data_IF_005197518882
#
_entry.id   IF_005197518882
#
_cell.length_a   1.000
_cell.length_b   1.000
_cell.length_c   1.000
_cell.angle_alpha   90.00
_cell.angle_beta   90.00
_cell.angle_gamma   90.00
#
_symmetry.space_group_name_H-M   'P 1'
#
loop_
_entity.id
_entity.type
_entity.pdbx_description
1 polymer ?
#
# COMPACT_ATOMS: atom_id res chain seq x y z
N UNK A 1 30.85 30.48 34.29
CA UNK A 1 30.15 29.58 34.55
C UNK A 1 28.73 29.61 34.55
N UNK A 2 28.14 28.29 33.33
CA UNK A 2 27.00 27.96 33.40
C UNK A 2 25.51 28.88 33.74
N UNK A 3 25.08 28.83 32.63
CA UNK A 3 23.38 28.55 32.31
C UNK A 3 22.59 27.48 33.41
N UNK A 4 21.95 27.75 34.05
CA UNK A 4 21.33 27.26 35.24
C UNK A 4 19.68 27.44 34.71
N UNK A 5 19.03 26.13 34.09
CA UNK A 5 18.09 25.81 33.54
C UNK A 5 16.48 26.77 34.33
N UNK A 6 15.41 26.86 34.03
CA UNK A 6 14.63 27.37 34.79
C UNK A 6 13.28 27.09 34.12
N UNK A 7 12.35 26.11 34.80
CA UNK A 7 10.58 26.03 34.59
C UNK A 7 10.04 25.85 35.73
N UNK A 8 8.87 26.45 36.18
CA UNK A 8 7.82 26.98 37.14
C UNK A 8 7.22 25.64 37.00
N UNK A 9 5.71 25.19 38.07
CA UNK A 9 5.11 26.64 38.86
C UNK A 9 4.04 25.05 39.91
N UNK A 10 5.12 24.36 40.52
CA UNK A 10 4.64 23.76 41.50
C UNK A 10 5.39 24.10 42.85
N UNK A 11 5.58 24.67 43.98
CA UNK A 11 6.70 24.91 45.15
C UNK A 11 6.42 23.43 46.03
N UNK A 12 6.92 22.64 45.82
CA UNK A 12 7.57 21.61 46.80
C UNK A 12 8.97 21.73 47.03
N UNK A 13 9.23 21.81 48.22
CA UNK A 13 10.28 21.76 48.74
C UNK A 13 11.06 20.12 48.63
N UNK A 14 12.49 20.68 48.28
CA UNK A 14 13.79 19.60 48.42
C UNK A 14 13.23 17.83 49.38
N UNK A 15 12.03 17.43 49.84
CA UNK A 15 12.17 16.69 50.86
C UNK A 15 10.47 16.17 50.05
N UNK A 16 10.37 16.94 49.21
CA UNK A 16 8.65 16.62 48.64
C UNK A 16 8.04 16.93 49.21
N UNK A 17 7.65 17.99 49.80
CA UNK A 17 6.37 18.70 50.63
C UNK A 17 6.03 19.73 50.37
N UNK A 18 4.63 20.15 49.89
CA UNK A 18 4.72 20.55 49.21
C UNK A 18 4.16 22.45 49.94
N UNK A 19 4.32 23.57 49.52
CA UNK A 19 4.53 24.56 50.15
C UNK A 19 3.68 25.72 49.46
N UNK A 20 2.71 25.60 48.76
CA UNK A 20 1.39 26.14 47.96
C UNK A 20 0.53 26.59 48.81
N UNK A 21 0.09 27.83 49.25
CA UNK A 21 -1.46 27.85 49.93
C UNK A 21 -2.81 26.81 49.31
N UNK A 22 -3.17 26.13 50.23
CA UNK A 22 -4.11 25.10 49.93
C UNK A 22 -5.58 26.03 49.93
N UNK A 23 -5.83 26.05 49.04
CA UNK A 23 -7.33 26.52 48.35
C UNK A 23 -8.59 25.90 48.64
N UNK A 24 -9.71 25.86 49.74
CA UNK A 24 -10.25 24.97 49.64
C UNK A 24 -11.76 25.88 48.30
N UNK A 25 -11.72 24.73 47.96
CA UNK A 25 -12.85 25.08 46.68
C UNK A 25 -13.91 25.12 47.55
N UNK A 26 -15.01 26.77 47.45
CA UNK A 26 -16.13 26.79 47.84
C UNK A 26 -17.34 26.07 47.45
N UNK A 27 -18.60 26.23 47.73
CA UNK A 27 -19.75 26.06 46.86
C UNK A 27 -20.08 26.70 45.30
N UNK A 28 -19.46 28.32 45.62
CA UNK A 28 -19.59 28.74 44.89
C UNK A 28 -18.46 28.60 43.52
N UNK A 29 -17.21 28.18 43.53
CA UNK A 29 -16.72 27.78 42.86
C UNK A 29 -17.25 26.34 42.19
N UNK A 30 -17.81 25.49 42.52
CA UNK A 30 -18.94 24.23 42.00
C UNK A 30 -20.23 24.55 40.99
N UNK A 31 -20.35 26.06 41.44
CA UNK A 31 -21.72 26.73 40.10
C UNK A 31 -21.05 26.79 39.08
N UNK A 32 -20.41 27.39 39.45
CA UNK A 32 -19.32 27.94 38.02
C UNK A 32 -19.43 27.00 36.74
N UNK A 33 -18.86 25.87 37.33
CA UNK A 33 -18.99 24.51 36.77
C UNK A 33 -20.14 23.92 35.81
N UNK A 34 -21.35 24.32 36.91
CA UNK A 34 -22.23 23.74 36.39
C UNK A 34 -23.28 24.34 35.18
N UNK A 35 -23.01 25.72 35.37
CA UNK A 35 -24.14 26.48 34.03
C UNK A 35 -24.01 25.84 32.99
N UNK A 36 -22.74 25.51 32.34
CA UNK A 36 -22.71 24.62 31.47
C UNK A 36 -23.03 23.14 31.33
N UNK A 37 -23.41 22.24 32.25
CA UNK A 37 -24.01 21.27 32.38
C UNK A 37 -25.65 20.76 31.90
N UNK A 38 -25.74 20.11 30.54
CA UNK A 38 -26.91 20.40 30.49
C UNK A 38 -27.65 19.23 31.74
N UNK A 39 -28.89 19.38 32.13
CA UNK A 39 -29.58 18.85 32.93
C UNK A 39 -29.46 17.26 32.40
N UNK A 40 -29.95 16.27 33.30
CA UNK A 40 -30.38 15.00 33.24
C UNK A 40 -31.98 14.65 32.10
N UNK A 41 -32.57 15.54 32.03
CA UNK A 41 -33.98 15.58 31.52
C UNK A 41 -33.82 16.39 29.84
N UNK A 42 -32.83 17.70 29.89
CA UNK A 42 -32.44 17.94 29.06
C UNK A 42 -31.87 16.97 28.11
N UNK A 43 -30.45 16.47 28.64
CA UNK A 43 -29.82 15.30 27.83
C UNK A 43 -31.41 14.25 27.23
N UNK A 44 -31.77 13.38 28.19
CA UNK A 44 -32.88 12.82 27.67
C UNK A 44 -33.91 12.76 26.74
N UNK A 45 -34.09 14.39 26.59
CA UNK A 45 -34.83 14.88 25.14
C UNK A 45 -33.92 15.56 23.96
N UNK A 46 -32.95 15.77 24.42
CA UNK A 46 -32.26 15.70 23.42
C UNK A 46 -31.21 14.90 22.36
N UNK A 47 -31.21 14.32 23.32
CA UNK A 47 -29.92 12.50 23.01
C UNK A 47 -30.78 11.54 23.56
N UNK A 48 -30.76 10.00 22.00
CA UNK A 48 -31.49 8.58 22.87
C UNK A 48 -30.79 8.65 23.98
N UNK A 49 -32.04 7.66 24.92
CA UNK A 49 -31.65 7.14 26.28
C UNK A 49 -30.85 6.21 25.98
N UNK A 50 -29.70 6.10 26.78
CA UNK A 50 -28.87 4.72 26.89
C UNK A 50 -30.02 3.03 26.83
N UNK A 51 -30.03 2.39 25.45
CA UNK A 51 -30.68 1.60 25.70
C UNK A 51 -32.00 1.49 25.11
N UNK A 52 -32.53 2.93 24.62
CA UNK A 52 -33.00 3.10 23.49
C UNK A 52 -32.90 3.14 21.95
N UNK A 53 -31.44 2.36 21.48
CA UNK A 53 -31.54 2.36 20.15
C UNK A 53 -32.63 1.89 19.53
N UNK A 54 -32.49 2.60 18.29
CA UNK A 54 -33.85 1.88 17.02
C UNK A 54 -33.42 0.13 17.03
N UNK A 55 -34.38 -0.14 17.56
CA UNK A 55 -34.43 -1.84 16.74
C UNK A 55 -33.63 -2.33 15.94
N UNK A 56 -32.28 -2.53 16.14
CA UNK A 56 -31.29 -2.90 15.01
C UNK A 56 -32.22 -3.60 14.36
N UNK A 57 -32.48 -3.74 12.98
CA UNK A 57 -33.43 -4.45 12.31
C UNK A 57 -33.23 -6.03 12.30
N UNK A 58 -34.22 -6.58 13.34
CA UNK A 58 -34.30 -7.93 12.18
C UNK A 58 -32.96 -8.89 12.26
N UNK A 59 -32.05 -8.47 13.64
CA UNK A 59 -30.86 -9.30 13.24
C UNK A 59 -31.03 -10.96 14.39
N UNK A 60 -30.88 -11.93 13.59
CA UNK A 60 -31.72 -13.49 13.95
C UNK A 60 -30.33 -13.70 15.21
N UNK A 61 -31.15 -14.31 15.95
CA UNK A 61 -30.80 -14.65 17.06
C UNK A 61 -29.42 -15.54 17.67
N UNK A 62 -28.49 -15.18 18.73
CA UNK A 62 -27.10 -15.96 18.66
C UNK A 62 -27.45 -16.94 19.15
N UNK A 63 -26.99 -17.41 18.02
CA UNK A 63 -26.99 -19.16 17.59
C UNK A 63 -27.24 -19.81 16.34
N UNK A 64 -27.94 -18.89 15.49
CA UNK A 64 -28.15 -19.07 14.03
C UNK A 64 -27.19 -18.19 13.34
N UNK A 65 -25.71 -17.99 13.75
CA UNK A 65 -24.84 -17.46 13.05
C UNK A 65 -24.46 -18.73 12.00
N UNK A 66 -24.38 -18.48 10.57
CA UNK A 66 -23.55 -19.85 9.52
C UNK A 66 -22.33 -19.68 10.37
N UNK A 67 -21.75 -20.63 10.79
CA UNK A 67 -20.53 -20.89 10.94
C UNK A 67 -19.32 -20.10 10.28
N UNK A 68 -18.18 -19.11 11.09
CA UNK A 68 -17.55 -18.06 10.63
C UNK A 68 -16.63 -18.79 9.00
N UNK A 69 -16.69 -18.48 8.28
CA UNK A 69 -16.39 -18.22 7.02
C UNK A 69 -16.98 -18.14 5.98
N UNK A 70 -18.22 -17.55 5.48
CA UNK A 70 -18.66 -17.60 4.27
C UNK A 70 -18.89 -16.06 4.32
N UNK A 71 -18.32 -15.20 4.01
CA UNK A 71 -18.33 -13.70 3.52
C UNK A 71 -18.83 -13.76 1.70
N UNK A 72 -19.45 -14.43 1.18
CA UNK A 72 -20.13 -13.46 0.02
C UNK A 72 -21.80 -14.27 -0.25
N UNK A 73 -22.48 -12.78 -0.70
CA UNK A 73 -23.33 -13.40 -1.41
C UNK A 73 -23.32 -14.35 -2.59
N UNK A 74 -24.55 -15.43 -2.22
CA UNK A 74 -24.34 -16.43 -2.96
C UNK A 74 -24.60 -15.96 -4.92
N UNK A 75 -23.64 -16.21 -5.65
CA UNK A 75 -23.79 -15.67 -7.09
C UNK A 75 -22.55 -14.99 -7.04
N UNK A 76 -21.61 -13.95 -6.40
CA UNK A 76 -21.14 -13.43 -6.71
C UNK A 76 -19.02 -13.69 -6.54
N UNK A 77 -19.36 -15.25 -5.52
CA UNK A 77 -18.00 -15.64 -5.45
C UNK A 77 -17.68 -17.08 -5.78
N UNK A 78 -16.55 -16.97 -6.75
CA UNK A 78 -16.13 -18.17 -7.49
C UNK A 78 -15.92 -19.42 -6.48
N UNK A 79 -16.59 -20.53 -6.75
CA UNK A 79 -16.35 -22.13 -5.95
C UNK A 79 -14.64 -22.00 -5.63
N UNK A 80 -14.70 -22.77 -5.02
CA UNK A 80 -12.76 -22.87 -4.59
C UNK A 80 -12.39 -23.52 -6.03
N UNK A 81 -12.74 -24.20 -6.34
CA UNK A 81 -12.26 -24.90 -7.96
C UNK A 81 -12.57 -24.01 -9.15
N UNK A 82 -13.48 -22.97 -8.84
CA UNK A 82 -13.39 -21.70 -10.40
C UNK A 82 -12.36 -20.52 -9.68
N UNK A 83 -12.08 -20.52 -8.30
CA UNK A 83 -10.88 -19.57 -7.94
C UNK A 83 -9.48 -20.36 -8.32
N UNK A 84 -9.22 -21.68 -7.88
CA UNK A 84 -8.36 -22.54 -8.02
C UNK A 84 -7.65 -22.58 -9.48
N UNK A 85 -8.95 -22.59 -10.07
CA UNK A 85 -8.62 -22.63 -11.91
C UNK A 85 -8.29 -21.23 -12.23
N UNK A 86 -8.71 -19.91 -11.81
CA UNK A 86 -8.16 -19.45 -12.41
C UNK A 86 -7.10 -18.20 -11.41
N UNK A 87 -7.24 -18.32 -10.03
CA UNK A 87 -5.99 -17.48 -9.21
C UNK A 87 -4.92 -18.61 -8.82
N UNK A 88 -4.72 -20.30 -8.38
CA UNK A 88 -3.84 -21.18 -7.89
C UNK A 88 -2.70 -21.33 -9.13
N UNK A 89 -3.23 -21.36 -10.11
CA UNK A 89 -1.80 -21.55 -11.39
C UNK A 89 -0.79 -21.33 -10.85
N UNK A 90 -0.45 -20.04 -9.65
CA UNK A 90 0.94 -19.88 -9.63
C UNK A 90 1.81 -21.19 -9.10
N UNK A 91 1.05 -21.72 -9.12
CA UNK A 91 2.50 -22.84 -8.74
C UNK A 91 3.70 -23.49 -9.65
N UNK A 92 3.24 -22.77 -11.63
CA UNK A 92 3.76 -23.65 -12.75
C UNK A 92 3.91 -22.25 -13.47
N UNK A 93 3.89 -20.60 -12.92
CA UNK A 93 4.08 -19.76 -13.86
C UNK A 93 5.61 -18.98 -13.82
N UNK A 94 6.55 -19.62 -14.50
CA UNK A 94 8.10 -18.98 -13.90
C UNK A 94 7.79 -18.17 -15.49
N UNK A 95 8.82 -16.80 -15.41
CA UNK A 95 9.24 -16.45 -16.57
C UNK A 95 9.73 -17.23 -17.87
N UNK A 96 8.64 -16.56 -19.14
CA UNK A 96 9.25 -17.25 -20.24
C UNK A 96 10.80 -16.44 -21.02
N UNK A 97 11.02 -16.89 -21.28
CA UNK A 97 12.30 -15.95 -22.18
C UNK A 97 11.38 -15.87 -23.47
N UNK A 98 11.21 -14.69 -24.30
CA UNK A 98 11.35 -14.33 -25.69
C UNK A 98 11.89 -14.04 -26.69
N UNK A 99 13.31 -13.34 -26.13
CA UNK A 99 14.76 -12.92 -26.50
C UNK A 99 15.37 -13.43 -25.74
N UNK A 100 16.90 -13.72 -26.33
CA UNK A 100 17.81 -13.81 -25.55
C UNK A 100 19.48 -14.09 -26.46
N UNK A 101 20.45 -14.01 -25.40
CA UNK A 101 21.73 -13.83 -26.80
C UNK A 101 21.87 -12.75 -27.54
N UNK A 102 21.30 -11.81 -27.27
CA UNK A 102 21.30 -10.51 -27.94
C UNK A 102 22.46 -10.08 -27.74
N UNK A 103 22.89 -8.84 -28.25
CA UNK A 103 23.69 -7.06 -27.36
C UNK A 103 23.01 -6.28 -28.18
N UNK A 104 21.98 -5.73 -27.89
CA UNK A 104 21.04 -4.44 -28.98
C UNK A 104 21.82 -2.98 -28.11
N UNK A 105 22.25 -1.89 -29.03
CA UNK A 105 22.72 -0.92 -28.62
C UNK A 105 21.62 0.22 -29.27
N UNK A 106 20.94 1.40 -29.08
CA UNK A 106 20.72 2.80 -29.62
C UNK A 106 20.21 2.41 -30.43
N UNK A 107 18.87 2.49 -30.77
CA UNK A 107 17.98 1.99 -32.21
C UNK A 107 18.12 0.75 -32.77
N UNK A 108 18.86 0.22 -32.12
CA UNK A 108 18.34 -1.25 -32.71
C UNK A 108 17.73 -2.25 -31.99
N UNK A 109 17.01 -3.06 -32.95
CA UNK A 109 15.34 -3.48 -32.71
C UNK A 109 15.77 -5.34 -32.64
N UNK A 110 14.59 -5.74 -31.96
CA UNK A 110 14.71 -7.30 -32.39
C UNK A 110 13.39 -7.79 -32.08
N UNK A 111 13.08 -9.26 -32.72
CA UNK A 111 11.53 -9.71 -32.77
C UNK A 111 11.27 -10.19 -31.51
N UNK A 112 10.59 -10.37 -30.68
CA UNK A 112 10.02 -10.74 -29.59
C UNK A 112 8.92 -12.47 -29.77
N UNK A 113 8.76 -12.49 -31.29
CA UNK A 113 7.65 -13.86 -31.84
C UNK A 113 6.34 -13.88 -30.39
N UNK A 114 6.43 -12.79 -30.07
CA UNK A 114 4.56 -13.01 -29.22
C UNK A 114 4.51 -11.60 -29.17
N UNK A 115 3.04 -10.79 -28.59
CA UNK A 115 2.45 -9.51 -28.03
C UNK A 115 2.96 -9.17 -27.04
N UNK A 116 3.99 -8.62 -26.29
CA UNK A 116 4.29 -8.25 -25.01
C UNK A 116 3.95 -7.50 -24.22
N UNK A 117 3.22 -6.26 -25.36
CA UNK A 117 2.53 -5.09 -24.44
C UNK A 117 1.24 -5.55 -23.21
N UNK A 118 2.02 -4.89 -22.03
CA UNK A 118 0.82 -4.73 -21.09
C UNK A 118 1.42 -6.04 -19.94
N UNK A 119 2.66 -6.78 -20.42
CA UNK A 119 3.13 -8.06 -19.78
C UNK A 119 4.04 -7.31 -18.41
N UNK A 120 4.59 -8.28 -17.47
CA UNK A 120 5.64 -7.85 -16.94
C UNK A 120 6.79 -8.61 -17.23
N UNK A 121 7.75 -7.76 -17.58
CA UNK A 121 8.85 -7.74 -18.51
C UNK A 121 10.15 -7.87 -17.51
N UNK A 122 10.61 -8.82 -17.26
CA UNK A 122 12.49 -8.66 -16.78
C UNK A 122 13.57 -8.51 -17.75
N UNK A 123 13.50 -7.37 -17.78
CA UNK A 123 15.07 -6.72 -18.66
C UNK A 123 16.36 -7.29 -18.03
N UNK A 124 17.17 -7.49 -19.04
CA UNK A 124 18.67 -8.40 -18.55
C UNK A 124 19.16 -7.97 -19.43
N UNK A 125 20.54 -6.92 -19.35
CA UNK A 125 21.53 -6.52 -19.58
C UNK A 125 22.97 -7.45 -19.54
N UNK A 126 23.48 -6.94 -20.38
CA UNK A 126 25.03 -7.36 -20.85
C UNK A 126 25.45 -7.72 -19.10
N UNK A 127 25.56 -6.73 -18.64
CA UNK A 127 26.58 -7.48 -17.27
C UNK A 127 26.08 -8.03 -16.49
N UNK A 128 26.84 -9.21 -16.50
CA UNK A 128 26.50 -10.61 -15.76
C UNK A 128 26.21 -10.48 -13.85
N UNK A 129 27.00 -9.34 -13.44
CA UNK A 129 26.63 -9.36 -12.25
C UNK A 129 26.02 -8.59 -11.38
N UNK A 130 24.51 -8.20 -12.39
CA UNK A 130 23.07 -7.89 -11.92
C UNK A 130 22.56 -8.45 -12.24
N UNK A 131 21.13 -8.83 -11.72
CA UNK A 131 20.00 -8.94 -11.87
C UNK A 131 19.17 -8.21 -12.89
N UNK A 132 18.05 -9.14 -13.56
CA UNK A 132 16.82 -8.38 -14.08
C UNK A 132 16.50 -7.63 -13.68
N UNK A 133 15.85 -6.11 -14.69
CA UNK A 133 14.74 -4.97 -13.98
C UNK A 133 13.50 -5.90 -14.34
N UNK A 134 12.35 -5.19 -13.90
CA UNK A 134 11.10 -5.57 -14.02
C UNK A 134 10.63 -4.40 -14.45
N UNK A 135 9.94 -3.99 -15.27
CA UNK A 135 9.26 -3.52 -16.12
C UNK A 135 7.96 -3.81 -16.93
N UNK A 136 6.93 -2.84 -17.04
CA UNK A 136 5.80 -3.14 -18.20
C UNK A 136 5.72 -1.85 -19.42
N UNK A 137 5.86 -2.06 -20.32
CA UNK A 137 5.32 -1.41 -21.85
C UNK A 137 3.61 -2.01 -21.77
N UNK A 138 2.90 -0.52 -21.57
CA UNK A 138 1.48 -0.85 -21.61
C UNK A 138 1.04 -0.77 -23.43
N UNK A 139 1.50 -0.38 -24.44
CA UNK A 139 1.70 -0.36 -25.44
C UNK A 139 2.75 -0.14 -26.57
N UNK A 140 2.03 0.03 -28.12
CA UNK A 140 3.31 0.60 -29.12
C UNK A 140 3.99 1.82 -28.67
N UNK A 141 5.06 2.29 -28.94
CA UNK A 141 6.05 3.45 -28.96
C UNK A 141 5.94 4.36 -27.70
N UNK A 142 5.26 3.36 -26.54
CA UNK A 142 5.48 3.82 -25.00
C UNK A 142 6.77 3.47 -24.46
N UNK A 143 7.71 4.94 -24.57
CA UNK A 143 8.97 4.65 -24.06
C UNK A 143 9.19 4.66 -22.37
N UNK A 144 9.87 3.56 -21.93
CA UNK A 144 9.96 2.65 -20.73
C UNK A 144 11.84 3.09 -20.14
N UNK A 145 12.00 4.00 -19.24
CA UNK A 145 13.44 3.84 -18.68
C UNK A 145 13.05 2.31 -17.53
N UNK A 146 14.48 1.85 -17.56
CA UNK A 146 14.78 1.16 -16.38
C UNK A 146 16.27 1.31 -16.24
N UNK A 147 16.63 1.20 -15.22
CA UNK A 147 17.86 1.42 -14.19
C UNK A 147 19.12 -0.19 -14.33
N UNK A 148 19.85 -0.07 -15.05
CA UNK A 148 20.13 -1.41 -14.32
C UNK A 148 22.22 -1.30 -13.97
N UNK A 149 22.23 -2.04 -12.93
CA UNK A 149 23.69 -2.10 -12.25
C UNK A 149 23.78 -0.84 -11.38
N UNK A 150 24.64 -0.63 -11.05
CA UNK A 150 25.58 0.67 -10.58
C UNK A 150 25.03 2.09 -11.43
N UNK A 151 25.36 2.08 -12.38
CA UNK A 151 25.14 3.17 -13.17
C UNK A 151 24.61 3.40 -14.79
N UNK A 152 23.97 2.03 -15.08
CA UNK A 152 24.07 1.60 -16.09
C UNK A 152 21.71 1.83 -16.11
N UNK A 153 21.68 2.66 -17.61
CA UNK A 153 20.20 2.44 -17.75
C UNK A 153 19.66 1.98 -19.36
N UNK A 154 18.66 1.56 -19.26
CA UNK A 154 18.39 1.29 -20.53
C UNK A 154 16.78 2.00 -21.02
N UNK A 155 16.46 2.60 -22.13
CA UNK A 155 15.31 2.66 -22.70
C UNK A 155 14.66 1.90 -23.56
N UNK A 156 13.36 1.32 -23.43
CA UNK A 156 13.04 0.50 -24.28
C UNK A 156 11.92 0.65 -24.71
N UNK A 157 11.14 0.83 -25.70
CA UNK A 157 9.69 0.69 -26.50
C UNK A 157 9.56 -0.38 -27.59
N UNK A 158 7.91 -0.86 -26.95
CA UNK A 158 7.36 -2.34 -27.94
C UNK A 158 7.23 -1.49 -29.57
N UNK A 159 7.36 -2.33 -30.42
CA UNK A 159 6.70 -1.44 -31.96
C UNK A 159 6.01 -2.98 -32.52
N UNK A 160 5.34 -2.59 -33.58
CA UNK A 160 5.08 -4.10 -34.54
C UNK A 160 4.07 -4.84 -33.86
N UNK A 161 2.89 -4.20 -32.51
CA UNK A 161 1.78 -4.67 -31.87
C UNK A 161 2.42 -5.57 -30.86
N UNK A 162 3.51 -4.97 -30.25
CA UNK A 162 4.13 -5.23 -29.70
C UNK A 162 5.36 -6.71 -29.64
N UNK A 163 5.67 -6.71 -30.72
CA UNK A 163 6.37 -7.98 -31.09
C UNK A 163 7.45 -7.78 -31.35
N UNK A 164 7.86 -6.65 -31.20
CA UNK A 164 9.28 -6.06 -31.76
C UNK A 164 9.71 -5.15 -30.43
N UNK A 165 11.03 -5.45 -29.63
CA UNK A 165 11.60 -4.30 -28.89
C UNK A 165 12.66 -3.42 -29.74
N UNK A 166 12.37 -2.17 -28.84
CA UNK A 166 13.50 -1.58 -29.80
C UNK A 166 14.19 -0.31 -28.46
N UNK A 167 15.31 -0.62 -28.53
CA UNK A 167 16.38 -0.09 -27.89
C UNK A 167 15.91 1.59 -28.22
N UNK A 168 16.02 2.02 -27.33
CA UNK A 168 15.69 3.88 -27.45
C UNK A 168 17.48 4.11 -27.11
N UNK A 169 17.73 4.19 -25.53
CA UNK A 169 19.26 4.80 -25.33
C UNK A 169 19.29 3.72 -24.50
N UNK A 170 20.95 3.45 -24.30
CA UNK A 170 21.65 2.95 -23.32
C UNK A 170 22.24 3.99 -22.48
N UNK A 171 22.85 3.95 -21.44
CA UNK A 171 23.73 4.64 -20.78
C UNK A 171 24.59 3.85 -20.28
N UNK A 172 26.27 4.14 -20.39
CA UNK A 172 27.53 3.56 -20.58
C UNK A 172 27.42 2.25 -21.36
N UNK A 173 27.96 1.02 -20.52
CA UNK A 173 28.17 -0.27 -21.03
C UNK A 173 27.09 -1.21 -21.29
N UNK A 174 25.48 -0.46 -20.66
CA UNK A 174 24.63 -1.44 -21.14
C UNK A 174 24.06 -1.77 -22.30
N UNK A 175 23.85 -3.11 -22.46
CA UNK A 175 23.06 -3.29 -23.63
C UNK A 175 22.21 -4.62 -23.47
N UNK A 176 20.84 -4.21 -24.28
CA UNK A 176 19.89 -5.36 -23.93
C UNK A 176 20.53 -6.93 -24.32
N UNK A 177 20.11 -7.90 -23.61
CA UNK A 177 20.74 -8.96 -23.63
C UNK A 177 19.56 -10.11 -23.46
N UNK A 178 18.44 -10.24 -23.05
CA UNK A 178 17.37 -11.04 -23.14
C UNK A 178 16.47 -10.50 -22.40
N UNK A 179 15.30 -11.06 -22.89
CA UNK A 179 13.83 -10.74 -22.01
C UNK A 179 13.07 -11.67 -21.94
N UNK A 180 12.89 -11.85 -20.78
CA UNK A 180 11.47 -12.55 -20.30
C UNK A 180 10.30 -11.46 -20.04
N UNK A 181 9.42 -12.33 -19.91
CA UNK A 181 7.69 -12.35 -19.64
C UNK A 181 6.88 -12.99 -18.60
N UNK A 182 6.73 -12.55 -17.90
CA UNK A 182 5.24 -13.42 -17.50
C UNK A 182 3.87 -12.85 -18.40
N UNK A 183 3.13 -14.03 -18.73
CA UNK A 183 2.22 -14.24 -19.60
C UNK A 183 1.15 -14.97 -18.31
#
# INVERSE_FOLDING_TARGET
NSNGFGISTYAFDKNGKFQGKKKILTEDDVTSLISERITKSEAESKYQPRGNYQPAGNYQSAGNYQPIGNYTLKGDCYTKEESDSRYLSFQNRSPRTVLSGVSLNDGETANLGVDCRGKVMWVWCTEPEYSAVMTVIPIDNYGVSTHYGYQGSIDLTLINGGRTIKVIYTRKDTRLWRIDIWD
#
